data_IF_739342551428
#
_entry.id   IF_739342551428
#
_cell.length_a   1.000
_cell.length_b   1.000
_cell.length_c   1.000
_cell.angle_alpha   90.00
_cell.angle_beta   90.00
_cell.angle_gamma   90.00
#
_symmetry.space_group_name_H-M   'P 1'
#
loop_
_entity.id
_entity.type
_entity.pdbx_description
1 polymer ?
#
# COMPACT_ATOMS: atom_id res chain seq x y z
N UNK A 1 -65.43 1.33 -58.72
CA UNK A 1 -66.40 0.02 -58.41
C UNK A 1 -65.64 -0.04 -56.80
N UNK A 2 -66.64 0.41 -56.10
CA UNK A 2 -67.16 0.53 -54.58
C UNK A 2 -66.02 -0.02 -53.65
N UNK A 3 -66.23 0.21 -52.38
CA UNK A 3 -66.77 1.25 -51.61
C UNK A 3 -66.45 0.70 -50.85
N UNK A 4 -66.36 2.09 -49.91
CA UNK A 4 -66.73 2.55 -48.42
C UNK A 4 -66.88 0.81 -47.37
N UNK A 5 -66.55 1.55 -46.03
CA UNK A 5 -66.44 2.43 -44.90
C UNK A 5 -66.55 1.83 -43.95
N UNK A 6 -66.06 2.40 -42.86
CA UNK A 6 -66.47 2.17 -41.57
C UNK A 6 -65.62 2.85 -40.12
N UNK A 7 -65.55 3.77 -39.95
CA UNK A 7 -65.84 4.24 -38.85
C UNK A 7 -66.01 3.97 -37.43
N UNK A 8 -65.30 3.85 -36.64
CA UNK A 8 -65.13 3.45 -35.18
C UNK A 8 -64.49 4.47 -33.86
N UNK A 9 -65.02 5.17 -33.52
CA UNK A 9 -64.44 5.85 -32.16
C UNK A 9 -64.18 4.90 -31.02
N UNK A 10 -63.63 5.28 -30.27
CA UNK A 10 -63.88 5.37 -29.09
C UNK A 10 -62.75 5.23 -28.25
N UNK A 11 -61.91 6.30 -27.60
CA UNK A 11 -61.53 6.83 -26.17
C UNK A 11 -61.20 6.04 -25.14
N UNK A 12 -59.99 6.35 -24.39
CA UNK A 12 -59.47 6.22 -23.21
C UNK A 12 -59.16 4.90 -22.52
N UNK A 13 -57.61 4.92 -22.22
CA UNK A 13 -56.88 4.19 -21.26
C UNK A 13 -56.02 4.56 -20.59
N UNK A 14 -55.72 5.96 -20.38
CA UNK A 14 -54.63 6.25 -19.32
C UNK A 14 -54.60 5.46 -18.82
N UNK A 15 -53.20 4.61 -18.57
CA UNK A 15 -52.69 3.74 -17.87
C UNK A 15 -51.19 3.69 -17.45
N UNK A 16 -50.82 4.87 -16.65
CA UNK A 16 -49.61 4.32 -15.78
C UNK A 16 -47.93 3.49 -16.64
N UNK A 17 -47.41 4.55 -17.10
CA UNK A 17 -46.06 4.35 -16.73
C UNK A 17 -45.29 4.61 -15.67
N UNK A 18 -45.87 4.06 -14.73
CA UNK A 18 -45.47 4.27 -13.39
C UNK A 18 -44.34 3.30 -12.93
N UNK A 19 -43.13 4.11 -12.53
CA UNK A 19 -41.91 3.55 -11.56
C UNK A 19 -41.31 2.20 -12.51
N UNK A 20 -40.42 2.30 -12.78
CA UNK A 20 -39.64 1.22 -12.97
C UNK A 20 -38.09 1.75 -12.85
N UNK A 21 -37.57 2.68 -12.09
CA UNK A 21 -36.70 3.62 -11.31
C UNK A 21 -36.69 2.70 -10.15
N UNK A 22 -36.41 1.48 -9.88
CA UNK A 22 -35.88 1.22 -9.10
C UNK A 22 -34.33 1.29 -8.81
N UNK A 23 -34.04 2.32 -8.07
CA UNK A 23 -32.76 2.77 -7.81
C UNK A 23 -32.62 1.41 -6.86
N UNK A 24 -31.41 0.88 -7.65
CA UNK A 24 -30.01 0.05 -7.49
C UNK A 24 -29.37 1.19 -6.35
N UNK A 25 -29.87 1.59 -5.15
CA UNK A 25 -29.24 1.62 -4.29
C UNK A 25 -27.97 0.50 -3.88
N UNK A 26 -27.00 0.11 -4.51
CA UNK A 26 -26.39 -1.05 -3.43
C UNK A 26 -26.18 -0.26 -2.17
N UNK A 27 -26.53 -0.93 -1.42
CA UNK A 27 -26.67 -1.53 0.38
C UNK A 27 -25.00 -1.49 0.14
N UNK A 28 -24.37 -0.41 0.79
CA UNK A 28 -22.73 -0.82 1.58
C UNK A 28 -23.43 -2.05 2.41
N UNK A 29 -23.09 -2.85 2.21
CA UNK A 29 -22.92 -3.76 3.27
C UNK A 29 -21.92 -2.79 4.45
N UNK A 30 -22.49 -2.91 5.45
CA UNK A 30 -22.24 -2.34 6.58
C UNK A 30 -21.69 -4.03 7.33
N UNK A 31 -20.59 -4.47 6.66
CA UNK A 31 -19.56 -5.38 7.32
C UNK A 31 -19.44 -4.17 8.73
N UNK A 32 -19.94 -4.99 9.73
CA UNK A 32 -19.21 -4.95 11.22
C UNK A 32 -17.59 -4.74 11.44
N UNK A 33 -17.57 -3.82 11.14
CA UNK A 33 -15.78 -3.57 11.33
C UNK A 33 -15.05 -4.44 12.46
N UNK A 34 -14.37 -5.60 11.98
CA UNK A 34 -13.62 -6.66 12.81
C UNK A 34 -12.79 -5.25 14.15
N UNK A 35 -13.77 -5.88 15.47
CA UNK A 35 -12.90 -5.55 16.39
C UNK A 35 -11.91 -6.10 16.90
N UNK A 36 -10.47 -4.68 16.76
CA UNK A 36 -9.60 -5.29 17.61
C UNK A 36 -8.74 -3.88 18.19
N UNK A 37 -8.08 -4.12 18.85
CA UNK A 37 -7.39 -3.44 19.77
C UNK A 37 -5.70 -3.27 19.60
N UNK A 38 -5.54 -2.01 20.24
CA UNK A 38 -3.89 -1.80 20.35
C UNK A 38 -4.09 -1.98 21.82
N UNK A 39 -2.79 -2.03 22.72
CA UNK A 39 -2.56 -2.27 24.09
C UNK A 39 -2.62 -0.84 24.18
N UNK A 40 -3.49 -0.52 25.68
CA UNK A 40 -4.16 0.67 26.37
C UNK A 40 -2.29 1.61 26.55
N UNK A 41 -2.49 2.78 26.10
CA UNK A 41 -1.18 3.72 26.41
C UNK A 41 -0.08 3.40 24.69
N UNK A 42 -0.61 2.88 23.83
CA UNK A 42 -0.21 2.89 22.74
C UNK A 42 -0.93 3.16 21.58
N UNK A 43 -0.15 4.32 20.30
CA UNK A 43 -0.52 4.61 19.51
C UNK A 43 0.25 3.88 18.14
N UNK A 44 -0.12 3.66 17.42
CA UNK A 44 0.48 2.89 15.83
C UNK A 44 0.08 3.83 15.02
N UNK A 45 0.59 4.60 13.86
CA UNK A 45 0.50 4.51 12.55
C UNK A 45 1.00 3.66 11.59
N UNK A 46 0.63 3.29 10.75
CA UNK A 46 0.99 2.19 9.96
C UNK A 46 1.10 2.96 8.28
N UNK A 47 2.01 2.86 7.35
CA UNK A 47 2.03 3.86 6.19
C UNK A 47 2.04 2.85 5.37
N UNK A 48 1.17 2.68 3.92
CA UNK A 48 1.31 1.98 2.88
C UNK A 48 2.00 2.59 1.86
N UNK A 49 2.31 2.13 0.96
CA UNK A 49 3.66 1.85 -0.07
C UNK A 49 4.11 3.57 -0.73
N UNK A 50 5.10 3.92 -0.80
CA UNK A 50 5.82 4.59 -0.55
C UNK A 50 5.83 5.15 -2.27
N UNK A 51 6.92 4.28 -2.72
CA UNK A 51 7.30 4.39 -4.21
C UNK A 51 7.93 5.73 -4.34
N UNK A 52 9.13 5.61 -4.03
CA UNK A 52 9.80 6.88 -4.76
C UNK A 52 9.33 8.66 -4.50
N UNK A 53 8.06 8.24 -3.60
CA UNK A 53 7.31 9.70 -3.72
C UNK A 53 7.97 10.17 -2.17
N UNK A 54 8.89 11.33 -2.38
CA UNK A 54 9.38 11.98 -0.78
C UNK A 54 8.36 13.10 -0.90
N UNK A 55 8.07 13.67 -1.64
CA UNK A 55 7.09 14.96 -1.86
C UNK A 55 5.86 14.31 -0.74
N UNK A 56 5.45 13.03 -1.27
CA UNK A 56 3.98 12.75 -0.12
C UNK A 56 4.66 12.31 1.05
N UNK A 57 5.51 11.52 1.09
CA UNK A 57 6.03 11.25 2.25
C UNK A 57 6.49 12.07 3.78
N UNK A 58 6.70 13.20 3.04
CA UNK A 58 6.90 14.47 3.97
C UNK A 58 5.80 15.35 4.51
N UNK A 59 4.87 15.38 3.13
CA UNK A 59 3.12 15.92 4.17
C UNK A 59 2.69 14.62 5.09
N UNK A 60 2.64 13.56 4.44
CA UNK A 60 2.24 12.83 5.30
C UNK A 60 2.71 12.35 6.75
N UNK A 61 3.81 13.04 6.70
CA UNK A 61 4.47 12.65 7.87
C UNK A 61 4.10 13.95 8.63
N UNK A 62 4.19 15.04 8.27
CA UNK A 62 3.74 16.83 9.08
C UNK A 62 2.19 16.47 9.28
N UNK A 63 1.42 15.77 8.71
CA UNK A 63 -0.31 15.37 9.01
C UNK A 63 -0.22 14.14 10.45
N UNK A 64 0.80 13.43 10.46
CA UNK A 64 0.96 12.46 11.86
C UNK A 64 1.45 12.75 12.52
N UNK A 65 2.16 13.81 12.40
CA UNK A 65 2.84 14.62 13.58
C UNK A 65 2.26 15.55 14.07
N UNK A 66 1.11 16.12 13.92
CA UNK A 66 -0.04 17.07 13.88
C UNK A 66 -1.44 16.09 14.85
N UNK A 67 -1.49 15.00 13.76
CA UNK A 67 -2.45 14.16 14.80
C UNK A 67 -2.67 13.58 15.75
N UNK A 68 -0.83 13.19 15.72
CA UNK A 68 -0.45 12.59 17.02
C UNK A 68 -0.33 13.82 18.43
N UNK A 69 0.11 14.93 18.08
CA UNK A 69 -0.04 15.93 18.90
C UNK A 69 -1.18 16.51 19.64
N UNK A 70 -2.10 16.47 18.24
CA UNK A 70 -3.68 16.73 19.09
C UNK A 70 -4.40 15.61 19.78
N UNK A 71 -3.98 14.41 19.62
CA UNK A 71 -4.62 13.40 19.92
C UNK A 71 -4.11 13.45 22.15
N UNK A 72 -3.54 13.40 22.18
CA UNK A 72 -2.44 13.97 23.60
C UNK A 72 -1.33 12.47 23.61
N UNK A 73 -0.70 12.47 25.04
CA UNK A 73 0.21 11.36 25.43
C UNK A 73 -0.28 10.13 25.03
N UNK A 74 0.99 9.52 23.93
CA UNK A 74 0.95 7.82 23.92
C UNK A 74 2.24 7.54 23.79
N UNK A 75 2.28 6.09 24.02
CA UNK A 75 3.86 5.67 23.07
C UNK A 75 3.24 4.96 21.69
N UNK A 76 3.92 6.15 21.40
CA UNK A 76 3.78 6.52 19.34
C UNK A 76 4.92 5.43 18.71
N UNK A 77 3.85 4.46 18.29
CA UNK A 77 4.93 3.66 16.78
C UNK A 77 4.34 4.13 15.54
N UNK A 78 5.49 4.06 14.57
CA UNK A 78 5.38 4.37 12.93
C UNK A 78 5.91 2.87 12.26
N UNK A 79 4.75 2.37 11.79
CA UNK A 79 5.22 1.65 11.17
C UNK A 79 5.53 1.50 9.34
N UNK A 80 6.33 0.97 8.72
CA UNK A 80 6.64 1.31 7.53
C UNK A 80 5.95 0.27 6.31
N UNK A 81 5.11 -0.25 5.46
CA UNK A 81 4.61 -1.01 5.00
C UNK A 81 5.46 -1.67 3.77
N UNK A 82 6.56 -1.72 3.76
CA UNK A 82 7.31 -1.75 2.71
C UNK A 82 7.11 -0.72 1.27
N UNK A 83 7.92 -1.68 -0.02
CA UNK A 83 7.51 -0.53 -1.07
C UNK A 83 8.16 0.58 -1.01
N UNK A 84 9.10 1.10 -0.61
CA UNK A 84 9.43 2.84 -0.22
C UNK A 84 10.31 3.25 -1.69
N UNK A 85 10.78 2.59 -2.40
CA UNK A 85 11.39 2.42 -3.76
C UNK A 85 10.71 2.37 -4.92
N UNK A 86 10.84 2.56 -5.79
CA UNK A 86 10.92 2.22 -7.27
C UNK A 86 9.43 3.14 -7.63
N UNK A 87 9.43 3.19 -9.49
CA UNK A 87 8.42 4.11 -9.82
C UNK A 87 8.18 5.50 -9.75
N UNK A 88 8.20 5.68 -8.40
CA UNK A 88 8.73 7.35 -8.45
C UNK A 88 9.92 7.80 -8.76
N UNK A 89 10.02 9.37 -8.62
CA UNK A 89 11.62 9.77 -8.94
C UNK A 89 12.28 9.52 -7.66
N UNK A 90 11.98 9.42 -6.45
CA UNK A 90 13.34 10.29 -5.45
C UNK A 90 13.38 8.70 -4.34
N UNK A 91 13.74 7.86 -5.30
CA UNK A 91 13.19 6.27 -4.20
C UNK A 91 15.12 6.46 -3.52
N UNK A 92 15.74 6.95 -3.84
CA UNK A 92 17.15 7.01 -2.99
C UNK A 92 16.84 7.91 -1.49
N UNK A 93 16.00 9.07 -2.17
CA UNK A 93 15.94 10.27 -0.95
C UNK A 93 14.97 9.93 -0.19
N UNK A 94 13.96 8.97 -0.25
CA UNK A 94 12.93 8.34 0.66
C UNK A 94 13.99 7.57 1.20
N UNK A 95 14.41 6.79 0.76
CA UNK A 95 15.33 5.77 1.67
C UNK A 95 16.16 6.51 2.71
N UNK A 96 17.30 7.24 1.99
CA UNK A 96 17.77 8.50 2.99
C UNK A 96 17.11 9.34 4.05
N UNK A 97 15.62 9.58 3.85
CA UNK A 97 14.63 10.40 4.75
C UNK A 97 14.31 9.46 6.10
N UNK A 98 14.02 8.08 5.30
CA UNK A 98 13.82 7.17 6.43
C UNK A 98 14.68 6.36 7.16
N UNK A 99 16.58 6.10 6.88
CA UNK A 99 17.26 6.05 7.76
C UNK A 99 17.31 6.91 8.92
N UNK A 100 17.19 8.44 8.30
CA UNK A 100 17.50 9.73 9.44
C UNK A 100 16.26 9.50 10.33
N UNK A 101 15.22 9.07 9.92
CA UNK A 101 13.67 9.14 11.05
C UNK A 101 14.02 7.82 11.78
N UNK A 102 14.69 6.63 11.24
CA UNK A 102 14.96 6.02 11.83
C UNK A 102 16.61 5.68 13.32
N UNK A 103 17.11 6.40 12.73
CA UNK A 103 18.02 6.73 13.15
C UNK A 103 17.95 7.53 14.35
N UNK A 104 16.66 7.94 14.64
CA UNK A 104 16.22 9.22 15.69
C UNK A 104 15.44 8.35 17.18
N UNK A 105 15.18 7.12 16.79
CA UNK A 105 14.03 6.69 17.77
C UNK A 105 13.95 4.97 17.23
N UNK A 106 13.67 4.33 18.07
CA UNK A 106 12.97 2.44 18.19
C UNK A 106 11.48 2.56 17.84
N UNK A 107 11.25 3.39 18.10
CA UNK A 107 9.28 4.13 17.66
C UNK A 107 9.39 3.76 15.81
N UNK A 108 9.93 3.47 15.14
CA UNK A 108 10.02 3.82 13.70
C UNK A 108 10.26 2.29 13.25
N UNK A 109 9.37 1.54 12.48
CA UNK A 109 9.65 0.20 12.30
C UNK A 109 9.49 0.34 10.54
N UNK A 110 10.46 -0.55 10.06
CA UNK A 110 10.09 -0.91 8.64
C UNK A 110 9.82 -2.29 8.23
N UNK A 111 8.70 -2.87 7.22
CA UNK A 111 8.52 -4.16 6.89
C UNK A 111 9.26 -4.04 5.60
N UNK A 112 9.76 -5.08 5.02
CA UNK A 112 10.58 -5.37 3.79
C UNK A 112 9.36 -5.85 2.42
N UNK A 113 9.35 -5.05 1.50
CA UNK A 113 8.34 -4.79 0.45
C UNK A 113 9.02 -5.81 -0.31
N UNK A 114 8.15 -6.17 -1.18
CA UNK A 114 8.91 -7.26 -2.42
C UNK A 114 10.05 -6.19 -3.13
N UNK A 115 9.65 -4.88 -3.62
CA UNK A 115 10.53 -3.83 -4.27
C UNK A 115 11.93 -4.19 -3.67
N UNK A 116 12.13 -3.66 -2.51
CA UNK A 116 13.84 -3.91 -1.64
C UNK A 116 14.09 -5.25 -1.97
N UNK A 117 13.38 -6.55 -1.07
CA UNK A 117 13.96 -7.64 -1.70
C UNK A 117 14.42 -7.73 -3.29
N UNK A 118 13.99 -7.70 -4.35
CA UNK A 118 14.89 -7.53 -5.47
C UNK A 118 15.58 -6.36 -5.12
N UNK A 119 15.26 -5.28 -5.15
CA UNK A 119 16.92 -4.55 -5.46
C UNK A 119 18.24 -5.05 -4.41
N UNK A 120 17.65 -5.10 -3.59
CA UNK A 120 18.98 -5.95 -2.27
C UNK A 120 19.56 -7.18 -2.75
N UNK A 121 18.21 -8.34 -3.99
CA UNK A 121 19.03 -9.77 -5.09
C UNK A 121 19.89 -9.13 -5.74
N UNK A 122 19.31 -8.03 -6.49
CA UNK A 122 20.20 -7.18 -7.59
C UNK A 122 21.30 -6.93 -7.03
N UNK A 123 21.73 -6.02 -6.84
CA UNK A 123 22.78 -5.82 -5.77
C UNK A 123 23.86 -7.03 -5.38
N UNK A 124 23.13 -7.96 -4.98
CA UNK A 124 24.12 -8.89 -4.23
C UNK A 124 24.53 -10.02 -5.74
N UNK A 125 23.89 -9.35 -6.93
CA UNK A 125 24.15 -10.05 -7.97
C UNK A 125 23.72 -11.57 -8.26
N UNK A 126 21.91 -11.37 -7.46
CA UNK A 126 21.77 -12.74 -8.03
C UNK A 126 21.09 -13.14 -9.70
N UNK A 127 20.93 -14.15 -10.13
CA UNK A 127 20.61 -14.50 -11.45
C UNK A 127 19.77 -14.21 -11.70
N UNK A 128 19.48 -13.12 -12.99
CA UNK A 128 17.79 -12.67 -12.91
C UNK A 128 17.17 -11.27 -12.49
N UNK A 129 17.76 -11.32 -10.95
CA UNK A 129 17.06 -10.18 -10.16
C UNK A 129 17.33 -8.50 -10.63
N UNK A 130 18.51 -8.04 -11.51
CA UNK A 130 18.36 -6.92 -11.93
C UNK A 130 17.32 -6.55 -13.15
N UNK A 131 17.04 -7.46 -14.09
CA UNK A 131 16.45 -7.64 -15.06
C UNK A 131 14.59 -7.73 -14.91
N UNK A 132 14.50 -8.62 -13.77
CA UNK A 132 13.63 -8.39 -12.73
C UNK A 132 12.74 -6.76 -12.46
N UNK A 133 13.79 -6.27 -11.38
CA UNK A 133 13.98 -5.20 -10.88
C UNK A 133 13.43 -4.44 -11.68
N UNK A 134 14.02 -4.08 -13.07
CA UNK A 134 13.46 -2.83 -13.67
C UNK A 134 12.92 -3.38 -14.71
N UNK A 135 11.71 -4.27 -14.92
CA UNK A 135 10.41 -4.71 -15.27
C UNK A 135 9.82 -4.00 -14.13
N UNK A 136 9.81 -4.23 -13.04
CA UNK A 136 8.90 -4.03 -12.19
C UNK A 136 8.55 -2.38 -11.66
N UNK A 137 9.89 -1.25 -12.15
CA UNK A 137 9.79 -0.06 -12.00
C UNK A 137 10.87 0.42 -11.56
N UNK A 138 12.37 -0.33 -11.61
CA UNK A 138 13.70 -0.05 -11.10
C UNK A 138 14.53 0.95 -11.65
N UNK A 139 13.86 1.31 -12.75
CA UNK A 139 14.49 2.45 -13.67
C UNK A 139 14.50 3.76 -12.86
N UNK A 140 13.27 4.08 -12.22
CA UNK A 140 13.48 5.31 -11.72
C UNK A 140 14.56 5.19 -10.41
N UNK A 141 14.33 4.38 -9.58
CA UNK A 141 15.36 3.98 -8.35
C UNK A 141 16.91 4.09 -8.98
N UNK A 142 17.49 3.61 -9.86
CA UNK A 142 18.85 3.59 -10.91
C UNK A 142 19.14 5.26 -10.68
N UNK A 143 17.89 6.10 -11.25
CA UNK A 143 18.09 7.24 -11.57
C UNK A 143 18.18 8.18 -10.73
N UNK A 144 17.70 7.56 -9.50
CA UNK A 144 17.70 8.90 -8.24
C UNK A 144 18.88 8.58 -7.39
N UNK A 145 19.84 7.31 -8.07
CA UNK A 145 20.91 7.23 -7.34
C UNK A 145 22.09 7.87 -8.25
N UNK A 146 21.75 8.61 -8.63
CA UNK A 146 22.37 9.82 -9.70
C UNK A 146 23.55 8.86 -10.56
N UNK A 147 22.94 8.03 -11.05
CA UNK A 147 22.99 7.41 -12.52
C UNK A 147 22.19 8.34 -13.67
N UNK A 148 22.76 8.80 -14.54
CA UNK A 148 22.63 10.12 -15.39
C UNK A 148 21.67 8.79 -16.68
N UNK A 149 20.43 9.13 -17.15
CA UNK A 149 19.58 8.55 -18.36
C UNK A 149 20.47 7.93 -19.54
N UNK A 150 21.75 8.45 -19.81
CA UNK A 150 22.75 8.38 -20.66
C UNK A 150 23.69 6.90 -20.36
N UNK A 151 24.16 6.91 -19.39
CA UNK A 151 24.81 5.76 -18.53
C UNK A 151 24.01 5.03 -18.18
N UNK A 152 22.33 5.19 -17.64
CA UNK A 152 20.93 4.05 -17.91
C UNK A 152 21.21 3.20 -19.28
N UNK A 153 20.70 3.85 -20.47
CA UNK A 153 21.05 3.40 -21.63
C UNK A 153 21.81 3.00 -22.50
N UNK A 154 23.02 2.95 -21.90
CA UNK A 154 23.99 3.10 -22.78
C UNK A 154 24.59 1.57 -22.61
N UNK A 155 24.40 1.31 -21.00
CA UNK A 155 25.01 0.27 -20.16
C UNK A 155 24.36 -1.51 -20.17
N UNK A 156 25.27 -2.14 -20.51
CA UNK A 156 24.25 -3.54 -20.37
C UNK A 156 23.83 -3.71 -18.69
N UNK A 157 23.33 -4.81 -18.15
CA UNK A 157 23.27 -5.41 -17.28
C UNK A 157 24.36 -5.62 -16.02
N UNK A 158 25.75 -6.35 -16.64
CA UNK A 158 27.04 -6.23 -15.90
C UNK A 158 27.15 -4.74 -15.65
N UNK A 159 27.51 -3.94 -16.11
CA UNK A 159 27.90 -2.27 -16.33
C UNK A 159 26.90 -2.18 -15.52
N UNK A 160 25.41 -1.90 -15.44
CA UNK A 160 24.96 -1.12 -14.57
C UNK A 160 24.42 -1.57 -13.79
N UNK A 161 25.09 -3.05 -12.90
CA UNK A 161 24.92 -3.60 -11.77
C UNK A 161 26.66 -2.74 -11.33
N UNK A 162 27.72 -2.62 -11.69
CA UNK A 162 29.09 -2.43 -11.27
C UNK A 162 28.32 -0.54 -10.63
N UNK A 163 27.90 -0.24 -11.69
CA UNK A 163 27.54 1.61 -11.66
C UNK A 163 26.41 1.33 -10.09
N UNK A 164 25.05 1.08 -10.37
CA UNK A 164 24.03 0.55 -8.99
C UNK A 164 25.57 0.27 -7.53
N UNK A 165 26.14 -0.55 -7.52
CA UNK A 165 27.41 -0.85 -6.55
C UNK A 165 28.12 -0.09 -6.18
N UNK A 166 28.60 0.80 -7.22
CA UNK A 166 29.24 2.40 -6.89
C UNK A 166 28.59 3.52 -5.98
N UNK A 167 27.33 3.87 -6.41
CA UNK A 167 26.33 4.91 -6.35
C UNK A 167 25.36 4.58 -4.72
N UNK A 168 25.27 3.11 -4.81
CA UNK A 168 24.22 3.07 -3.35
C UNK A 168 25.10 3.36 -2.64
N UNK A 169 24.88 4.25 -1.22
CA UNK A 169 25.58 3.79 -0.28
C UNK A 169 25.57 2.78 0.62
N UNK A 170 26.28 2.45 1.03
CA UNK A 170 26.23 0.94 2.00
C UNK A 170 25.37 0.86 3.07
N UNK A 171 25.12 2.52 3.67
CA UNK A 171 24.14 2.32 4.67
C UNK A 171 22.65 2.37 4.77
N UNK A 172 22.33 2.98 3.68
CA UNK A 172 21.25 2.09 2.50
C UNK A 172 20.85 0.76 2.21
N UNK A 173 21.93 0.05 2.03
CA UNK A 173 21.71 -1.55 1.98
C UNK A 173 21.96 -1.90 3.34
N UNK A 174 22.04 -1.20 4.28
CA UNK A 174 22.21 -1.96 5.75
C UNK A 174 21.08 -1.56 6.49
N UNK A 175 20.37 -0.49 5.94
CA UNK A 175 18.88 -0.02 6.59
C UNK A 175 17.95 -1.10 5.70
N UNK A 176 17.49 -0.72 4.56
CA UNK A 176 16.95 -1.74 4.00
C UNK A 176 17.06 -3.52 3.93
N UNK A 177 18.33 -4.00 4.74
CA UNK A 177 18.16 -5.65 4.88
C UNK A 177 18.31 -5.86 6.14
N UNK A 178 17.49 -4.58 7.18
CA UNK A 178 17.50 -4.55 8.75
C UNK A 178 15.73 -4.71 8.69
N UNK A 179 15.34 -4.61 7.56
CA UNK A 179 13.77 -4.50 7.53
C UNK A 179 13.03 -5.94 7.89
N UNK A 180 12.23 -5.45 9.14
CA UNK A 180 11.10 -6.83 9.45
C UNK A 180 10.21 -7.57 8.02
N UNK A 181 9.91 -8.90 8.48
CA UNK A 181 8.93 -9.25 7.61
C UNK A 181 7.38 -9.04 7.94
N UNK A 182 7.06 -8.99 9.59
CA UNK A 182 5.81 -8.88 9.97
C UNK A 182 6.29 -8.55 11.79
N UNK A 183 5.26 -7.33 11.87
CA UNK A 183 5.10 -6.61 13.29
C UNK A 183 3.95 -7.15 13.81
N UNK A 184 3.83 -7.62 15.07
CA UNK A 184 2.46 -7.82 16.01
C UNK A 184 2.21 -6.78 16.87
N UNK A 185 0.89 -6.21 16.84
CA UNK A 185 0.76 -5.41 18.25
C UNK A 185 -0.57 -5.73 18.43
N UNK A 186 -0.89 -6.09 19.68
CA UNK A 186 -2.45 -6.13 20.01
C UNK A 186 -3.02 -7.44 19.53
N UNK A 187 -4.27 -6.80 18.52
CA UNK A 187 -5.30 -7.91 17.57
C UNK A 187 -4.70 -7.45 16.91
N UNK A 188 -3.59 -6.78 15.71
CA UNK A 188 -3.40 -6.57 14.50
C UNK A 188 -2.05 -7.15 14.19
N UNK A 189 -2.08 -7.41 13.12
CA UNK A 189 -0.14 -8.09 12.44
C UNK A 189 -0.06 -6.75 11.03
N UNK A 190 1.05 -6.62 11.00
CA UNK A 190 1.22 -5.81 10.39
C UNK A 190 2.30 -5.95 9.43
N UNK A 191 2.11 -6.67 7.84
CA UNK A 191 2.65 -7.40 6.89
C UNK A 191 2.38 -6.21 5.60
N UNK A 192 4.16 -6.92 4.78
CA UNK A 192 3.40 -5.95 3.48
C UNK A 192 2.84 -6.34 2.28
N UNK A 193 2.55 -7.76 2.23
CA UNK A 193 1.29 -8.03 1.04
C UNK A 193 -0.21 -8.84 1.72
N UNK A 194 0.52 -9.76 2.70
CA UNK A 194 -0.28 -10.57 3.17
C UNK A 194 0.18 -12.36 4.16
N UNK A 195 -0.80 -12.72 4.46
CA UNK A 195 -0.64 -14.09 5.00
C UNK A 195 -1.32 -15.21 3.99
N UNK A 196 -0.74 -16.03 4.49
CA UNK A 196 -1.22 -17.98 3.79
C UNK A 196 -2.16 -17.79 4.67
N UNK A 197 -3.51 -17.96 4.08
CA UNK A 197 -4.52 -18.55 4.95
C UNK A 197 -4.60 -20.09 5.34
N UNK A 198 -4.89 -19.99 6.51
CA UNK A 198 -4.78 -21.39 7.53
C UNK A 198 -3.42 -21.58 8.16
N UNK A 199 -3.00 -20.89 7.64
CA UNK A 199 -1.12 -21.01 8.30
C UNK A 199 -1.14 -20.43 9.62
N UNK A 200 -0.83 -20.84 10.50
CA UNK A 200 -0.30 -19.87 12.32
C UNK A 200 0.83 -18.70 11.17
N UNK A 201 0.33 -17.59 12.13
CA UNK A 201 1.21 -15.93 11.79
C UNK A 201 2.97 -16.79 11.88
N UNK A 202 3.21 -17.81 13.21
CA UNK A 202 4.68 -17.42 13.19
C UNK A 202 5.29 -18.94 12.25
N UNK A 203 4.24 -19.61 11.33
CA UNK A 203 4.45 -20.21 10.74
C UNK A 203 4.76 -19.84 8.75
N UNK A 204 4.60 -18.56 8.72
CA UNK A 204 4.10 -17.44 7.63
C UNK A 204 5.79 -17.75 7.25
N UNK A 205 5.75 -17.64 5.68
CA UNK A 205 7.04 -17.74 4.87
C UNK A 205 7.59 -16.15 4.62
N UNK A 206 8.77 -15.90 4.59
CA UNK A 206 8.58 -14.24 4.08
C UNK A 206 8.46 -13.75 2.67
N UNK A 207 8.55 -15.01 1.76
CA UNK A 207 8.40 -14.45 0.90
C UNK A 207 6.61 -14.93 0.54
N UNK A 208 6.00 -15.48 1.35
CA UNK A 208 4.34 -14.80 1.46
C UNK A 208 3.84 -14.01 1.85
N UNK A 209 4.96 -13.46 2.81
CA UNK A 209 4.41 -11.97 3.83
C UNK A 209 4.52 -10.64 2.66
N UNK A 210 5.89 -10.78 1.51
CA UNK A 210 5.94 -10.22 0.68
C UNK A 210 5.44 -9.71 -0.66
N UNK A 211 4.61 -11.30 -0.96
CA UNK A 211 4.36 -11.36 -2.65
C UNK A 211 3.07 -11.87 -2.74
N UNK A 212 2.09 -12.21 -1.50
CA UNK A 212 0.75 -12.86 -1.87
C UNK A 212 -0.39 -11.94 -2.53
N UNK A 213 -1.19 -12.36 -2.98
CA UNK A 213 -1.64 -11.43 -3.78
C UNK A 213 -3.51 -12.23 -3.59
N UNK A 214 -4.00 -13.03 -4.56
CA UNK A 214 -4.84 -13.19 -4.70
C UNK A 214 -5.34 -14.45 -3.66
N UNK A 215 -4.67 -15.24 -3.19
CA UNK A 215 -5.09 -16.62 -2.20
C UNK A 215 -5.41 -15.85 -1.11
N UNK A 216 -4.39 -14.77 -0.56
CA UNK A 216 -5.00 -13.76 0.56
C UNK A 216 -6.00 -12.41 0.08
N UNK A 217 -6.23 -11.86 -0.51
CA UNK A 217 -7.29 -11.22 -0.54
C UNK A 217 -8.68 -11.94 -1.07
N UNK A 218 -9.02 -13.13 -1.54
CA UNK A 218 -9.89 -13.65 -1.84
C UNK A 218 -10.21 -14.96 -0.86
N UNK A 219 -9.46 -15.08 -0.10
CA UNK A 219 -9.98 -15.52 0.68
C UNK A 219 -11.09 -15.32 2.10
N UNK A 220 -11.64 -16.38 2.26
CA UNK A 220 -13.20 -16.23 3.31
C UNK A 220 -12.46 -17.04 4.71
N UNK A 221 -11.41 -17.46 4.85
CA UNK A 221 -10.71 -18.16 6.08
C UNK A 221 -10.50 -17.25 7.10
N UNK A 222 -10.43 -16.99 8.27
CA UNK A 222 -11.08 -15.94 9.37
C UNK A 222 -9.18 -16.06 9.57
N UNK A 223 -8.68 -14.93 9.66
CA UNK A 223 -7.09 -14.83 9.83
C UNK A 223 -7.30 -14.45 11.48
N UNK A 224 -6.03 -15.26 12.30
CA UNK A 224 -5.83 -14.79 13.74
C UNK A 224 -5.62 -13.76 14.21
N UNK A 225 -5.38 -12.79 13.35
CA UNK A 225 -5.17 -10.91 13.60
C UNK A 225 -5.91 -10.11 12.87
N UNK A 226 -5.77 -9.11 13.06
CA UNK A 226 -6.80 -8.34 11.97
C UNK A 226 -4.97 -7.89 10.84
N UNK A 227 -5.05 -8.40 9.80
CA UNK A 227 -3.87 -8.01 8.74
C UNK A 227 -3.84 -6.85 8.24
N UNK A 228 -2.80 -5.87 8.50
CA UNK A 228 -2.95 -4.24 7.97
C UNK A 228 -1.71 -4.86 6.88
N UNK A 229 -1.97 -4.41 5.39
CA UNK A 229 -1.05 -4.63 4.62
C UNK A 229 -1.07 -3.32 3.65
N UNK A 230 -0.08 -3.66 2.47
CA UNK A 230 0.27 -3.05 1.55
C UNK A 230 0.61 -3.28 -0.07
N UNK A 231 1.00 -3.31 -0.90
CA UNK A 231 1.24 -4.42 -2.02
C UNK A 231 0.06 -4.73 -3.00
N UNK A 232 -1.00 -4.62 -2.70
CA UNK A 232 -2.29 -4.40 -3.53
C UNK A 232 -3.13 -3.21 -3.77
N UNK A 233 -3.35 -2.45 -4.80
CA UNK A 233 -3.59 -0.99 -5.00
C UNK A 233 -4.78 -0.89 -5.05
N UNK A 234 -5.95 -0.58 -4.11
CA UNK A 234 -7.01 0.35 -4.42
C UNK A 234 -7.77 1.58 -3.97
N UNK A 235 -8.23 1.96 -5.02
CA UNK A 235 -8.52 3.65 -5.01
C UNK A 235 -8.67 4.12 -3.58
N UNK A 236 -9.44 3.51 -2.46
CA UNK A 236 -9.23 3.49 -1.15
C UNK A 236 -9.18 2.57 -0.51
N UNK A 237 -8.80 3.35 0.95
CA UNK A 237 -8.42 1.82 2.25
C UNK A 237 -9.39 0.99 1.89
N UNK A 238 -9.44 -0.58 1.87
CA UNK A 238 -10.10 -1.75 1.67
C UNK A 238 -10.29 -2.25 3.33
N UNK A 239 -11.17 -2.19 3.92
CA UNK A 239 -11.24 -3.02 5.40
C UNK A 239 -12.45 -4.13 4.89
N UNK A 240 -11.88 -5.49 4.47
CA UNK A 240 -13.12 -6.17 4.29
C UNK A 240 -12.45 -7.72 5.54
N UNK A 241 -13.57 -8.13 5.97
CA UNK A 241 -13.24 -9.33 7.03
C UNK A 241 -12.42 -9.00 8.13
N UNK A 242 -10.70 -9.78 8.17
CA UNK A 242 -9.95 -9.02 9.37
C UNK A 242 -8.99 -8.84 8.21
N UNK A 243 -8.71 -8.16 7.42
CA UNK A 243 -7.67 -7.36 6.32
C UNK A 243 -8.09 -5.82 6.24
N UNK A 244 -6.91 -5.03 5.96
CA UNK A 244 -7.22 -3.79 5.95
C UNK A 244 -5.88 -3.73 5.28
N UNK A 245 -6.08 -3.16 3.57
CA UNK A 245 -5.20 -2.69 2.69
C UNK A 245 -5.27 -1.49 2.89
N UNK A 246 -3.38 -0.54 2.75
CA UNK A 246 -3.61 1.19 2.83
C UNK A 246 -2.41 1.43 1.74
N UNK A 247 -2.53 0.52 0.53
CA UNK A 247 -1.81 1.01 -0.58
C UNK A 247 -3.12 1.17 -1.30
N UNK A 248 -2.81 2.82 -1.67
CA UNK A 248 -3.59 3.61 -2.13
C UNK A 248 -2.82 4.33 -3.79
N UNK A 249 -1.85 3.72 -4.21
CA UNK A 249 -0.92 3.79 -5.49
C UNK A 249 -0.63 5.56 -5.66
N UNK A 250 0.39 5.17 -4.11
CA UNK A 250 0.99 6.92 -4.01
C UNK A 250 1.73 7.04 -5.57
N UNK A 251 2.37 6.44 -6.24
CA UNK A 251 3.30 7.03 -7.19
C UNK A 251 2.55 7.58 -8.44
N UNK A 252 1.20 6.97 -8.38
CA UNK A 252 0.38 7.54 -9.54
C UNK A 252 -1.11 8.24 -9.37
N UNK A 253 -1.56 7.83 -8.00
CA UNK A 253 -2.82 8.77 -7.24
C UNK A 253 -2.28 9.83 -6.91
N UNK A 254 -1.01 10.10 -6.11
CA UNK A 254 -0.71 11.45 -6.03
C UNK A 254 -1.04 11.41 -4.55
N UNK A 255 -1.49 10.06 -3.95
CA UNK A 255 -2.25 9.79 -2.29
C UNK A 255 -1.54 8.41 -1.63
N UNK A 256 -0.71 9.41 -0.67
CA UNK A 256 -0.16 8.57 0.38
C UNK A 256 -0.58 8.42 1.37
N UNK A 257 -1.05 6.96 1.87
CA UNK A 257 -2.15 6.73 3.27
C UNK A 257 -1.99 6.06 4.39
N UNK A 258 -1.77 6.67 5.33
CA UNK A 258 -1.57 6.26 7.11
C UNK A 258 -2.94 5.76 7.38
N UNK A 259 -2.46 4.65 8.25
CA UNK A 259 -3.73 4.52 9.48
C UNK A 259 -3.50 4.59 10.68
N UNK A 260 -4.15 4.78 11.53
CA UNK A 260 -4.05 5.25 13.00
C UNK A 260 -4.89 5.13 13.83
N UNK A 261 -4.27 4.18 14.77
CA UNK A 261 -5.21 2.98 15.63
C UNK A 261 -4.52 3.32 16.75
N UNK A 262 -5.30 2.96 18.15
CA UNK A 262 -5.39 3.70 19.48
C UNK A 262 -6.34 2.87 20.58
N UNK A 263 -6.58 1.88 21.38
CA UNK A 263 -7.43 1.32 21.74
C UNK A 263 -7.92 0.32 20.59
N UNK A 264 -9.27 0.65 20.55
CA UNK A 264 -10.04 -0.07 19.76
C UNK A 264 -10.65 1.21 18.24
N UNK A 265 -10.14 2.44 18.59
CA UNK A 265 -10.51 3.61 17.62
C UNK A 265 -9.27 3.15 16.17
N UNK A 266 -9.47 3.57 14.66
CA UNK A 266 -8.70 3.80 13.84
C UNK A 266 -9.33 4.66 12.90
N UNK A 267 -8.46 5.90 12.06
CA UNK A 267 -8.72 6.74 11.66
C UNK A 267 -7.34 6.58 10.05
N UNK A 268 -7.66 7.46 9.10
CA UNK A 268 -7.12 7.43 7.99
C UNK A 268 -6.52 8.33 7.95
N UNK A 269 -5.32 8.60 7.55
CA UNK A 269 -4.76 9.89 6.99
C UNK A 269 -4.51 9.90 5.82
N UNK A 270 -4.01 10.72 4.81
CA UNK A 270 -4.06 10.95 3.05
C UNK A 270 -3.44 11.92 3.33
N UNK A 271 -3.02 12.06 2.29
CA UNK A 271 -2.08 13.42 1.24
C UNK A 271 -3.24 13.41 -0.08
N UNK A 272 -3.38 14.62 -0.22
CA UNK A 272 -4.09 15.15 -1.03
C UNK A 272 -3.58 14.63 -2.63
N UNK A 273 -4.92 13.97 -3.11
CA UNK A 273 -4.83 13.41 -4.34
C UNK A 273 -4.57 14.08 -5.46
N UNK A 274 -4.14 14.03 -6.65
CA UNK A 274 -4.09 14.40 -7.54
C UNK A 274 -5.48 15.37 -8.26
N UNK A 275 -5.42 16.64 -8.49
CA UNK A 275 -6.98 17.56 -8.45
C UNK A 275 -7.54 16.70 -10.09
#
# INVERSE_FOLDING_TARGET
MHGEAGCGYWRDGNIMFRNLLSTFARKRDVQSRPAGTIPAGTRVYAVGDIHGRLDLLDDLLRRMESDDAARGAADTIVIFLGDLIDRGPDSAQVVQRLLELGARTEKVRFLLGNHEEVFLKSLAGEQKALPFFLRIGGKETVLSYGISQSEYEQSDYPELLDLLRERVPQAHLDFLSAFEDMIVIGDYAFVHAGIRPGVPLEAQKPETLRWIREDFLNSAEPCEKIVVHGHSISEEVEERGRRIGLDTGAYFSGRLTAMGFEGAERWVLQTGGVA
#
